data_IF_142420863721
#
_entry.id   IF_142420863721
#
_cell.length_a   1.000
_cell.length_b   1.000
_cell.length_c   1.000
_cell.angle_alpha   90.00
_cell.angle_beta   90.00
_cell.angle_gamma   90.00
#
_symmetry.space_group_name_H-M   'P 1'
#
loop_
_entity.id
_entity.type
_entity.pdbx_description
1 polymer ?
#
# COMPACT_ATOMS: atom_id res chain seq x y z
N UNK A 1 10.75 29.66 13.32
CA UNK A 1 9.56 29.27 13.02
C UNK A 1 9.88 28.08 12.13
N UNK A 2 9.90 26.74 12.74
CA UNK A 2 10.17 25.49 11.88
C UNK A 2 8.73 25.34 11.26
N UNK A 3 8.85 24.86 10.08
CA UNK A 3 7.63 24.33 9.30
C UNK A 3 7.26 23.30 9.27
N UNK A 4 6.33 22.71 10.14
CA UNK A 4 5.62 21.19 10.08
C UNK A 4 5.05 20.85 8.84
N UNK A 5 6.06 20.18 7.83
CA UNK A 5 5.84 19.73 6.87
C UNK A 5 5.87 18.28 7.40
N UNK A 6 4.67 18.17 8.00
CA UNK A 6 4.25 16.60 8.70
C UNK A 6 3.59 15.50 7.34
N UNK A 7 4.99 14.62 6.94
CA UNK A 7 4.61 13.57 5.94
C UNK A 7 2.85 13.52 6.31
N UNK A 8 1.98 13.33 4.97
CA UNK A 8 0.36 13.20 5.24
C UNK A 8 0.33 11.65 5.83
N UNK A 9 0.05 11.64 7.42
CA UNK A 9 0.27 10.34 8.25
C UNK A 9 -1.49 9.86 6.90
N UNK A 10 -1.53 9.06 5.69
CA UNK A 10 -2.48 8.59 4.92
C UNK A 10 -3.14 7.24 6.69
N UNK A 11 -4.62 7.63 6.57
CA UNK A 11 -4.85 6.70 7.68
C UNK A 11 -4.68 5.63 6.98
N UNK A 12 -4.65 3.76 7.94
CA UNK A 12 -4.31 2.38 7.60
C UNK A 12 -5.60 2.14 6.37
N UNK A 13 -6.96 2.76 6.74
CA UNK A 13 -8.07 2.35 5.57
C UNK A 13 -8.04 3.20 4.81
N UNK A 14 -7.57 4.78 4.42
CA UNK A 14 -7.20 4.93 2.97
C UNK A 14 -5.77 5.06 2.16
N UNK A 15 -5.05 4.02 2.97
CA UNK A 15 -4.23 3.31 2.28
C UNK A 15 -4.34 2.01 1.73
N UNK A 16 -4.88 1.00 2.22
CA UNK A 16 -5.90 0.04 1.98
C UNK A 16 -6.60 0.65 0.61
N UNK A 17 -7.60 1.46 1.29
CA UNK A 17 -8.45 1.63 -0.62
C UNK A 17 -7.85 2.37 -1.35
N UNK A 18 -7.05 3.20 -1.32
CA UNK A 18 -6.31 3.68 -2.20
C UNK A 18 -4.76 2.98 -3.26
N UNK A 19 -4.77 1.66 -2.35
CA UNK A 19 -3.76 0.75 -3.06
C UNK A 19 -4.89 -0.04 -3.44
N UNK A 20 -5.98 -0.53 -3.24
CA UNK A 20 -7.11 -1.43 -3.67
C UNK A 20 -7.50 -0.93 -5.43
N UNK A 21 -7.80 0.62 -5.19
CA UNK A 21 -8.22 1.50 -6.52
C UNK A 21 -7.16 1.35 -7.23
N UNK A 22 -6.24 1.50 -6.97
CA UNK A 22 -4.56 1.91 -7.49
C UNK A 22 -4.34 0.32 -8.35
N UNK A 23 -4.88 -0.71 -7.47
CA UNK A 23 -4.59 -2.28 -8.03
C UNK A 23 -6.15 -1.94 -9.81
N UNK A 24 -6.75 -1.82 -9.49
CA UNK A 24 -7.98 -2.01 -10.08
C UNK A 24 -8.07 -1.03 -11.59
N UNK A 25 -7.37 0.10 -11.31
CA UNK A 25 -6.68 0.81 -12.73
C UNK A 25 -5.45 -0.70 -13.42
N UNK A 26 -4.88 -0.46 -12.94
CA UNK A 26 -3.81 -1.76 -13.35
C UNK A 26 -4.37 -2.68 -13.86
N UNK A 27 -5.24 -3.25 -13.47
CA UNK A 27 -6.02 -4.30 -14.17
C UNK A 27 -6.89 -4.71 -15.44
N UNK A 28 -6.62 -2.85 -15.14
CA UNK A 28 -7.72 -2.63 -16.98
C UNK A 28 -6.48 -3.19 -18.09
N UNK A 29 -7.73 -3.47 -19.25
CA UNK A 29 -6.71 -3.72 -20.38
C UNK A 29 -6.38 -2.85 -21.43
N UNK A 30 -6.95 -1.73 -20.88
CA UNK A 30 -7.49 -0.70 -21.84
C UNK A 30 -7.26 1.01 -20.95
N UNK A 31 -5.99 0.74 -20.64
CA UNK A 31 -5.50 2.35 -19.42
C UNK A 31 -4.42 2.89 -20.63
N UNK A 32 -4.11 4.39 -20.61
CA UNK A 32 -3.31 4.67 -21.47
C UNK A 32 -1.97 4.31 -20.75
N UNK A 33 -0.92 4.87 -21.10
CA UNK A 33 0.34 4.58 -20.27
C UNK A 33 0.49 5.05 -19.60
N UNK A 34 0.27 6.87 -19.63
CA UNK A 34 0.65 7.51 -17.86
C UNK A 34 -0.21 7.47 -17.08
N UNK A 35 -1.45 6.55 -17.27
CA UNK A 35 -2.38 6.47 -15.94
C UNK A 35 -1.81 5.04 -15.59
N UNK A 36 -1.02 3.82 -16.30
CA UNK A 36 -0.49 2.88 -15.82
C UNK A 36 0.92 3.22 -14.73
N UNK A 37 1.79 4.35 -14.89
CA UNK A 37 2.46 4.59 -14.43
C UNK A 37 2.50 5.64 -13.17
N UNK A 38 1.46 6.15 -13.62
CA UNK A 38 0.91 6.73 -11.82
C UNK A 38 0.27 5.96 -10.87
N UNK A 39 -0.85 4.92 -11.77
CA UNK A 39 -1.41 3.43 -10.88
C UNK A 39 -0.06 2.83 -10.06
N UNK A 40 1.15 2.86 -10.94
CA UNK A 40 2.24 1.59 -10.05
C UNK A 40 2.89 2.61 -9.10
N UNK A 41 3.30 4.17 -9.46
CA UNK A 41 3.38 4.95 -8.35
C UNK A 41 2.93 4.77 -7.32
N UNK A 42 1.37 5.02 -7.27
CA UNK A 42 0.49 4.81 -6.40
C UNK A 42 0.65 3.43 -5.50
N UNK A 43 1.03 2.20 -6.52
CA UNK A 43 0.33 0.97 -5.90
C UNK A 43 1.92 1.12 -4.86
N UNK A 44 3.24 1.27 -5.23
CA UNK A 44 4.61 1.74 -4.77
C UNK A 44 4.23 2.17 -3.13
N UNK A 45 4.19 3.19 -3.36
CA UNK A 45 3.98 4.52 -1.94
C UNK A 45 3.25 3.61 -1.28
N UNK A 46 1.77 3.60 -1.75
CA UNK A 46 0.85 2.33 -0.56
C UNK A 46 1.40 1.41 0.36
N UNK A 47 2.45 0.30 -0.73
CA UNK A 47 3.08 -0.79 -0.18
C UNK A 47 4.35 0.05 0.58
N UNK A 48 4.81 0.82 0.48
CA UNK A 48 5.63 1.34 1.50
C UNK A 48 5.12 1.57 2.90
N UNK A 49 4.15 2.48 2.59
CA UNK A 49 3.19 3.09 3.72
C UNK A 49 2.76 2.09 4.78
N UNK A 50 2.41 1.01 3.76
CA UNK A 50 1.91 -0.34 4.77
C UNK A 50 2.98 -1.03 5.58
N UNK A 51 3.80 -0.99 4.80
CA UNK A 51 5.05 -1.84 5.47
C UNK A 51 5.40 -0.93 6.65
N UNK A 52 5.58 0.29 6.43
CA UNK A 52 6.03 1.31 7.45
C UNK A 52 4.86 1.17 8.68
N UNK A 53 4.12 0.96 8.69
CA UNK A 53 2.65 0.62 9.53
C UNK A 53 2.87 -0.79 10.26
N UNK A 54 3.35 -1.75 9.66
CA UNK A 54 3.61 -2.94 10.19
C UNK A 54 4.98 -3.68 11.08
N UNK A 55 6.07 -2.53 10.00
CA UNK A 55 7.33 -2.97 10.60
C UNK A 55 8.06 -1.78 11.47
N UNK A 56 7.36 -0.48 11.37
CA UNK A 56 7.53 0.99 11.75
C UNK A 56 8.80 1.27 10.76
N UNK A 57 9.19 2.86 11.25
CA UNK A 57 10.30 2.77 10.65
C UNK A 57 11.54 3.56 11.17
N UNK A 58 12.85 3.94 11.37
CA UNK A 58 13.94 4.15 12.00
C UNK A 58 13.33 4.80 13.22
N UNK A 59 12.92 5.67 13.24
CA UNK A 59 12.57 6.95 14.47
C UNK A 59 11.18 6.52 15.12
N UNK A 60 10.34 5.49 14.84
CA UNK A 60 8.97 4.96 15.56
C UNK A 60 9.04 3.61 14.91
N UNK A 61 8.44 2.78 16.44
CA UNK A 61 8.15 1.52 16.56
C UNK A 61 6.66 1.59 15.99
N UNK A 62 6.20 0.50 15.33
CA UNK A 62 4.68 0.19 14.81
C UNK A 62 3.56 0.45 16.24
N UNK A 63 2.56 1.28 15.82
CA UNK A 63 1.47 0.94 16.79
C UNK A 63 0.90 0.14 16.19
N UNK A 64 1.18 -0.46 17.76
CA UNK A 64 -0.45 -1.30 17.75
C UNK A 64 -1.68 -1.92 17.23
N UNK A 65 -2.39 -0.12 17.51
CA UNK A 65 -3.67 0.24 17.16
C UNK A 65 -3.66 0.16 15.46
N UNK A 66 -2.24 0.71 14.98
CA UNK A 66 -2.65 1.10 13.37
C UNK A 66 -2.09 0.08 13.14
N UNK A 67 -2.00 -0.80 13.14
CA UNK A 67 -1.51 -2.56 12.54
C UNK A 67 -3.20 -3.36 12.94
N UNK A 68 -3.58 -3.07 14.15
CA UNK A 68 -4.54 -3.93 14.65
C UNK A 68 -5.78 -3.09 13.36
N UNK A 69 -5.59 -2.11 12.93
CA UNK A 69 -6.74 -1.25 11.97
C UNK A 69 -6.33 -1.86 10.46
N UNK A 70 -5.26 -1.84 10.29
CA UNK A 70 -5.00 -2.48 9.20
C UNK A 70 -5.11 -3.64 8.86
N UNK A 71 -4.68 -4.39 9.68
CA UNK A 71 -4.77 -6.22 9.30
C UNK A 71 -6.40 -6.18 9.11
N UNK A 72 -7.55 -5.78 9.43
CA UNK A 72 -9.15 -5.94 9.89
C UNK A 72 -9.57 -5.16 8.48
N UNK A 73 -8.88 -4.08 7.67
CA UNK A 73 -8.85 -3.63 6.74
C UNK A 73 -8.80 -4.64 5.48
N UNK A 74 -7.64 -4.90 5.80
CA UNK A 74 -7.17 -5.75 4.88
C UNK A 74 -7.90 -7.19 4.65
N UNK A 75 -8.55 -7.79 5.49
CA UNK A 75 -9.47 -8.87 5.28
C UNK A 75 -10.95 -8.39 5.03
N UNK A 76 -11.29 -7.28 5.62
CA UNK A 76 -12.64 -6.53 4.97
C UNK A 76 -12.55 -6.35 3.39
N UNK A 77 -11.56 -5.92 2.75
CA UNK A 77 -11.24 -5.72 1.59
C UNK A 77 -10.86 -6.46 0.56
N UNK A 78 -10.29 -7.68 1.09
CA UNK A 78 -9.73 -9.20 0.17
C UNK A 78 -8.57 -8.36 -0.36
N UNK A 79 -8.22 -7.71 -0.10
CA UNK A 79 -7.46 -6.93 -0.99
C UNK A 79 -5.71 -7.79 -0.93
N UNK A 80 -5.30 -8.86 0.11
CA UNK A 80 -4.25 -9.49 -0.06
C UNK A 80 -4.44 -10.80 -0.86
N UNK A 81 -5.58 -11.02 -1.37
CA UNK A 81 -6.09 -11.62 -2.62
C UNK A 81 -5.64 -11.12 -3.65
N UNK A 82 -6.01 -10.03 -3.49
CA UNK A 82 -5.94 -9.06 -4.97
C UNK A 82 -4.39 -8.78 -5.16
N UNK A 83 -3.60 -8.60 -4.38
CA UNK A 83 -2.41 -8.04 -3.94
C UNK A 83 -1.38 -9.47 -4.38
N UNK A 84 -2.14 -11.02 -4.70
CA UNK A 84 -1.67 -12.40 -5.02
C UNK A 84 -1.49 -12.74 -6.06
N UNK A 85 -3.24 -12.22 -6.46
CA UNK A 85 -3.38 -12.54 -8.23
C UNK A 85 -2.97 -11.92 -9.18
N UNK A 86 -3.12 -10.45 -9.02
CA UNK A 86 -2.19 -9.56 -9.76
C UNK A 86 -0.72 -8.98 -9.56
N UNK A 87 0.08 -10.25 -8.28
CA UNK A 87 1.22 -9.90 -8.44
C UNK A 87 1.95 -9.49 -9.80
N UNK A 88 1.36 -10.24 -11.00
CA UNK A 88 2.61 -9.62 -12.29
C UNK A 88 2.61 -8.21 -12.69
N UNK A 89 1.22 -7.47 -12.07
CA UNK A 89 1.08 -6.18 -12.67
C UNK A 89 2.00 -5.27 -11.47
N UNK A 90 2.58 -5.73 -10.13
CA UNK A 90 3.41 -5.31 -9.59
C UNK A 90 4.66 -4.82 -10.38
N UNK A 91 5.56 -3.65 -9.68
CA UNK A 91 6.85 -3.45 -9.57
C UNK A 91 7.53 -4.49 -9.34
N UNK A 92 9.17 -4.95 -9.34
CA UNK A 92 10.03 -5.60 -8.80
C UNK A 92 10.14 -5.60 -7.22
N UNK A 93 10.24 -4.39 -6.89
CA UNK A 93 10.36 -3.42 -5.60
C UNK A 93 8.61 -3.88 -4.56
N UNK A 94 8.13 -3.40 -5.34
CA UNK A 94 6.41 -3.37 -4.92
C UNK A 94 6.54 -5.34 -4.45
N UNK A 95 6.81 -6.43 -5.52
CA UNK A 95 6.66 -7.27 -4.90
C UNK A 95 7.06 -7.95 -3.94
N UNK A 96 8.37 -7.79 -3.56
CA UNK A 96 9.16 -7.36 -2.47
C UNK A 96 9.06 -7.15 -1.08
N UNK A 97 8.09 -5.70 -1.64
CA UNK A 97 6.61 -5.45 -0.35
C UNK A 97 5.45 -6.04 0.28
N UNK A 98 5.19 -6.80 -1.30
CA UNK A 98 4.29 -7.64 -0.98
C UNK A 98 4.80 -8.84 -0.12
N UNK A 99 5.24 -9.30 -0.65
CA UNK A 99 5.73 -10.41 0.03
C UNK A 99 5.69 -10.22 1.68
N UNK A 100 6.99 -9.52 1.88
CA UNK A 100 6.75 -8.81 3.20
C UNK A 100 5.57 -8.49 4.26
N UNK A 101 4.79 -7.76 3.37
CA UNK A 101 3.81 -7.33 4.36
C UNK A 101 3.30 -8.88 4.41
N UNK A 102 2.77 -9.51 3.74
CA UNK A 102 2.02 -11.20 3.84
C UNK A 102 2.75 -11.55 4.92
N UNK A 103 4.43 -11.87 4.72
CA UNK A 103 5.15 -12.48 5.86
C UNK A 103 4.80 -12.05 7.81
N UNK A 104 4.21 -10.76 7.36
CA UNK A 104 4.31 -10.16 9.22
C UNK A 104 2.89 -10.54 9.59
#
# INVERSE_FOLDING_TARGET
MPFPFGKSHKSPADIVKNLKESMAVLEKQDISDKKAEKATEEVSKNLVAMKEILYGTNEKEPQTEAVAQLAQELYNSGLLSTLVADLQLIDFEGKKDVAQIFNN
#
